data_IF_483023315633
#
_entry.id   IF_483023315633
#
_cell.length_a   1.000
_cell.length_b   1.000
_cell.length_c   1.000
_cell.angle_alpha   90.00
_cell.angle_beta   90.00
_cell.angle_gamma   90.00
#
_symmetry.space_group_name_H-M   'P 1'
#
loop_
_entity.id
_entity.type
_entity.pdbx_description
1 polymer ?
#
# COMPACT_ATOMS: atom_id res chain seq x y z
N UNK A 1 9.00 19.75 10.09
CA UNK A 1 7.67 19.03 10.10
C UNK A 1 6.43 19.74 11.14
N UNK A 2 5.03 20.19 10.51
CA UNK A 2 4.30 20.69 10.90
C UNK A 2 3.45 19.89 11.86
N UNK A 3 3.28 20.06 13.07
CA UNK A 3 2.09 19.20 13.71
C UNK A 3 0.70 19.08 13.10
N UNK A 4 0.64 20.47 12.19
CA UNK A 4 -0.33 20.70 11.41
C UNK A 4 -0.26 19.41 10.14
N UNK A 5 0.61 19.62 9.78
CA UNK A 5 0.85 18.59 8.58
C UNK A 5 0.70 17.64 8.80
N UNK A 6 1.24 17.03 9.95
CA UNK A 6 1.07 15.28 10.15
C UNK A 6 -0.29 15.40 10.54
N UNK A 7 -1.16 16.23 11.24
CA UNK A 7 -2.57 15.73 11.29
C UNK A 7 -3.36 15.64 9.89
N UNK A 8 -2.89 16.71 9.38
CA UNK A 8 -3.71 16.47 7.87
C UNK A 8 -3.39 15.12 7.34
N UNK A 9 -2.53 15.13 7.26
CA UNK A 9 -1.91 13.94 6.85
C UNK A 9 -2.70 12.28 7.10
N UNK A 10 -2.48 12.41 8.98
CA UNK A 10 -3.33 11.28 9.31
C UNK A 10 -4.71 11.07 9.12
N UNK A 11 -5.30 12.44 9.41
CA UNK A 11 -7.20 12.58 9.08
C UNK A 11 -7.07 11.55 7.15
N UNK A 12 -6.07 12.07 6.12
CA UNK A 12 -6.24 11.92 4.89
C UNK A 12 -6.11 10.48 4.88
N UNK A 13 -5.32 9.79 5.37
CA UNK A 13 -5.04 8.74 5.76
C UNK A 13 -6.58 7.93 6.76
N UNK A 14 -6.90 8.46 7.46
CA UNK A 14 -7.77 7.71 8.50
C UNK A 14 -9.22 7.88 7.34
N UNK A 15 -9.52 8.95 6.78
CA UNK A 15 -10.98 8.96 6.10
C UNK A 15 -10.34 8.32 4.83
N UNK A 16 -9.17 7.84 3.73
CA UNK A 16 -8.76 6.93 3.30
C UNK A 16 -9.26 5.47 3.83
N UNK A 17 -8.79 5.08 4.49
CA UNK A 17 -8.81 3.60 5.62
C UNK A 17 -10.27 3.58 5.45
N UNK A 18 -11.15 4.72 5.89
CA UNK A 18 -12.61 4.23 6.13
C UNK A 18 -13.17 4.36 5.00
N UNK A 19 -12.96 5.06 3.62
CA UNK A 19 -13.78 4.38 2.56
C UNK A 19 -13.31 3.48 2.09
N UNK A 20 -12.07 2.59 2.41
CA UNK A 20 -11.66 1.44 1.90
C UNK A 20 -12.41 0.39 2.57
N UNK A 21 -12.83 0.84 3.73
CA UNK A 21 -13.75 -0.43 4.99
C UNK A 21 -15.21 0.04 4.46
N UNK A 22 -15.87 1.15 3.87
CA UNK A 22 -17.28 1.56 4.04
C UNK A 22 -17.62 1.01 2.68
N UNK A 23 -16.67 0.75 1.41
CA UNK A 23 -16.85 0.17 0.32
C UNK A 23 -17.93 -1.37 0.40
N UNK A 24 -18.07 -1.80 1.73
CA UNK A 24 -18.60 -3.11 2.15
C UNK A 24 -20.06 -2.60 1.83
N UNK A 25 -20.96 -1.11 1.63
CA UNK A 25 -22.19 -1.20 2.27
C UNK A 25 -22.93 -0.40 0.78
N UNK A 26 -22.50 -0.66 -1.01
CA UNK A 26 -22.88 -0.28 -1.13
C UNK A 26 -23.32 -1.63 -2.58
N UNK A 27 -23.33 -2.89 -2.22
CA UNK A 27 -23.65 -4.29 -2.65
C UNK A 27 -24.86 -4.98 -2.02
N UNK A 28 -25.93 -4.49 -2.29
CA UNK A 28 -26.72 -5.04 -1.96
C UNK A 28 -27.63 -5.66 -3.53
N UNK A 29 -28.13 -6.55 -3.60
CA UNK A 29 -29.14 -7.57 -4.04
C UNK A 29 -29.25 -7.52 -5.40
N UNK A 30 -28.00 -6.30 -6.58
CA UNK A 30 -27.73 -7.25 -7.84
C UNK A 30 -26.61 -7.90 -8.00
N UNK A 31 -26.61 -9.22 -8.57
CA UNK A 31 -25.93 -9.36 -9.16
C UNK A 31 -25.13 -8.92 -11.17
N UNK A 32 -23.96 -8.81 -10.53
CA UNK A 32 -23.10 -8.05 -11.48
C UNK A 32 -23.67 -8.79 -13.13
N UNK A 33 -24.52 -8.45 -13.82
CA UNK A 33 -25.38 -10.00 -14.65
C UNK A 33 -24.10 -9.36 -16.04
N UNK A 34 -22.65 -9.03 -15.89
CA UNK A 34 -21.79 -8.29 -16.45
C UNK A 34 -20.13 -9.25 -16.59
N UNK A 35 -19.95 -9.99 -17.18
CA UNK A 35 -18.42 -10.62 -17.17
C UNK A 35 -17.49 -9.37 -17.01
N UNK A 36 -17.21 -8.77 -17.92
CA UNK A 36 -16.61 -7.51 -17.60
C UNK A 36 -16.81 -6.31 -16.31
N UNK A 37 -18.02 -6.62 -16.03
CA UNK A 37 -18.02 -6.01 -14.23
C UNK A 37 -17.58 -6.44 -12.97
N UNK A 38 -17.31 -7.95 -13.33
CA UNK A 38 -16.85 -8.96 -12.80
C UNK A 38 -15.14 -9.08 -12.40
N UNK A 39 -14.89 -8.69 -13.86
CA UNK A 39 -13.40 -8.74 -14.02
C UNK A 39 -12.81 -7.00 -13.88
N UNK A 40 -13.44 -6.13 -13.76
CA UNK A 40 -12.95 -5.10 -13.66
C UNK A 40 -13.57 -4.28 -11.65
N UNK A 41 -14.14 -5.05 -11.27
CA UNK A 41 -14.46 -5.70 -9.57
C UNK A 41 -13.30 -6.07 -9.28
N UNK A 42 -13.02 -7.29 -9.59
CA UNK A 42 -11.64 -7.67 -9.09
C UNK A 42 -10.13 -7.33 -9.68
N UNK A 43 -10.21 -6.28 -10.51
CA UNK A 43 -8.91 -5.63 -10.56
C UNK A 43 -9.20 -4.53 -9.97
N UNK A 44 -10.07 -3.66 -9.30
CA UNK A 44 -9.81 -2.75 -8.61
C UNK A 44 -9.53 -3.02 -7.26
N UNK A 45 -10.27 -4.24 -6.88
CA UNK A 45 -9.50 -4.84 -5.36
C UNK A 45 -8.33 -5.50 -5.19
N UNK A 46 -7.74 -5.82 -6.06
CA UNK A 46 -6.45 -6.02 -6.14
C UNK A 46 -5.15 -4.55 -5.60
N UNK A 47 -5.94 -3.71 -7.14
CA UNK A 47 -5.78 -2.78 -7.03
C UNK A 47 -5.08 -1.83 -5.11
N UNK A 48 -6.44 -2.03 -4.94
CA UNK A 48 -6.18 -1.78 -3.77
C UNK A 48 -5.75 -2.09 -2.83
N UNK A 49 -5.49 -3.86 -2.64
CA UNK A 49 -4.46 -4.60 -2.14
C UNK A 49 -3.07 -3.71 -2.22
N UNK A 50 -2.75 -3.67 -3.29
CA UNK A 50 -1.51 -3.05 -3.61
C UNK A 50 -1.13 -1.74 -2.90
N UNK A 51 -2.15 -0.78 -3.00
CA UNK A 51 -1.84 0.59 -2.55
C UNK A 51 -2.13 0.94 -1.08
N UNK A 52 -2.54 -0.22 0.00
CA UNK A 52 -2.60 -0.70 1.51
C UNK A 52 -1.37 -1.17 1.45
N UNK A 53 -0.80 -2.14 0.41
CA UNK A 53 0.78 -2.59 0.54
C UNK A 53 1.69 -0.92 0.49
N UNK A 54 1.87 -0.37 -0.51
CA UNK A 54 2.50 0.81 -1.03
C UNK A 54 2.59 1.88 0.77
N UNK A 55 1.11 1.72 1.35
CA UNK A 55 0.98 2.63 2.34
C UNK A 55 1.78 2.29 3.89
N UNK A 56 1.67 1.02 3.87
CA UNK A 56 2.34 0.30 5.23
C UNK A 56 3.91 0.69 4.74
N UNK A 57 4.32 0.33 4.47
CA UNK A 57 6.02 0.02 3.70
C UNK A 57 6.43 1.64 3.85
N UNK A 58 5.59 2.93 3.23
CA UNK A 58 5.85 3.99 3.43
C UNK A 58 5.99 4.54 4.96
N UNK A 59 5.12 4.11 5.75
CA UNK A 59 4.70 4.59 7.52
C UNK A 59 5.66 3.38 7.85
N UNK A 60 6.17 2.18 7.74
CA UNK A 60 7.20 2.14 8.03
C UNK A 60 8.53 2.46 8.26
N UNK A 61 8.71 3.20 7.16
CA UNK A 61 9.71 3.85 7.11
C UNK A 61 9.86 4.93 7.75
N UNK A 62 8.69 5.69 8.06
CA UNK A 62 8.74 7.06 9.00
C UNK A 62 8.93 6.51 10.39
N UNK A 63 8.06 5.05 10.85
CA UNK A 63 8.65 5.09 12.26
C UNK A 63 10.35 4.20 12.48
N UNK A 64 10.86 3.83 11.43
CA UNK A 64 12.01 3.96 11.47
C UNK A 64 12.93 4.73 11.81
N UNK A 65 12.69 6.18 11.03
CA UNK A 65 13.03 7.53 11.28
C UNK A 65 12.94 8.26 12.49
N UNK A 66 11.55 7.82 13.04
CA UNK A 66 11.34 8.26 14.52
C UNK A 66 12.61 7.92 15.17
N UNK A 67 12.64 6.47 15.11
CA UNK A 67 13.27 5.63 15.88
C UNK A 67 14.78 5.89 15.98
N UNK A 68 15.52 6.29 14.73
CA UNK A 68 16.71 6.73 14.85
C UNK A 68 16.75 8.18 16.14
N UNK A 69 15.75 8.88 15.26
CA UNK A 69 15.61 10.41 16.04
C UNK A 69 15.87 10.10 17.42
N UNK A 70 14.95 9.35 18.24
CA UNK A 70 14.64 8.94 19.36
C UNK A 70 16.09 8.18 19.62
N UNK A 71 16.53 7.75 19.29
CA UNK A 71 18.10 6.46 20.05
C UNK A 71 19.11 7.84 20.31
N UNK A 72 19.10 8.62 18.89
CA UNK A 72 20.08 9.89 19.04
C UNK A 72 20.34 10.73 19.79
N UNK A 73 18.68 11.52 20.00
CA UNK A 73 18.59 12.05 21.62
C UNK A 73 18.61 12.21 22.56
N UNK A 74 17.99 10.60 22.65
CA UNK A 74 17.36 9.85 24.53
C UNK A 74 19.16 10.38 25.23
N UNK A 75 20.04 9.50 24.75
CA UNK A 75 21.46 10.14 25.71
C UNK A 75 21.87 11.00 25.73
N UNK A 76 21.18 12.59 25.12
CA UNK A 76 21.74 13.80 25.70
C UNK A 76 20.90 14.75 26.86
N UNK A 77 21.42 15.55 27.50
CA UNK A 77 21.06 16.39 28.54
C UNK A 77 19.27 16.89 28.12
N UNK A 78 18.07 16.63 28.96
CA UNK A 78 16.87 17.36 28.54
C UNK A 78 17.22 18.57 28.48
N UNK A 79 17.83 19.20 29.17
CA UNK A 79 17.65 20.78 28.89
C UNK A 79 18.01 21.36 27.60
N UNK A 80 19.31 20.68 26.96
CA UNK A 80 19.62 20.91 25.42
C UNK A 80 18.66 21.50 24.95
N UNK A 81 19.08 22.43 23.97
CA UNK A 81 18.12 23.35 22.53
C UNK A 81 17.82 22.41 21.79
N UNK A 82 16.70 21.79 21.36
CA UNK A 82 16.43 21.23 19.76
C UNK A 82 15.90 22.61 18.78
N UNK A 83 16.03 22.86 17.71
CA UNK A 83 15.39 23.57 16.65
C UNK A 83 14.40 22.28 15.59
N UNK A 84 13.44 22.73 15.41
CA UNK A 84 12.49 22.27 14.73
C UNK A 84 12.06 22.87 13.55
N UNK A 85 12.57 22.57 12.47
CA UNK A 85 12.04 23.20 10.74
C UNK A 85 10.58 23.28 10.40
N UNK A 86 9.90 24.26 10.56
CA UNK A 86 8.17 24.09 9.84
C UNK A 86 8.43 25.59 9.18
N UNK A 87 8.30 24.82 7.56
CA UNK A 87 7.69 26.02 6.75
C UNK A 87 8.96 27.07 6.56
N UNK A 88 10.31 26.83 6.93
CA UNK A 88 11.37 27.23 6.55
C UNK A 88 11.66 28.23 7.86
N UNK A 89 11.20 28.15 8.89
CA UNK A 89 11.12 28.79 10.37
C UNK A 89 11.88 27.79 11.27
N UNK A 90 12.77 28.04 11.92
CA UNK A 90 13.44 26.87 13.03
C UNK A 90 12.63 27.64 14.22
N UNK A 91 11.79 26.63 14.41
CA UNK A 91 11.52 26.71 16.27
C UNK A 91 11.94 25.94 17.10
N UNK A 92 12.90 26.99 18.13
CA UNK A 92 13.27 26.71 19.38
C UNK A 92 12.17 25.36 20.26
N UNK A 93 12.68 24.65 20.68
CA UNK A 93 12.21 23.79 21.55
C UNK A 93 13.22 23.13 22.85
N UNK A 94 12.99 22.33 23.69
CA UNK A 94 13.99 21.61 24.53
C UNK A 94 13.91 19.86 24.27
N UNK A 95 15.07 19.24 24.55
CA UNK A 95 14.60 17.99 24.22
C UNK A 95 13.56 17.03 25.16
N UNK A 96 13.58 17.84 26.48
CA UNK A 96 12.49 17.60 27.07
C UNK A 96 11.10 17.81 26.65
N UNK A 97 11.18 18.55 25.68
CA UNK A 97 9.61 18.64 25.37
C UNK A 97 9.35 17.86 23.75
N UNK A 98 10.62 17.59 23.09
CA UNK A 98 10.75 17.45 22.35
C UNK A 98 10.36 15.35 21.71
N UNK A 99 11.37 15.10 22.91
CA UNK A 99 11.30 13.60 23.38
C UNK A 99 9.83 12.81 22.95
N UNK A 100 9.23 13.55 23.64
CA UNK A 100 7.66 12.82 24.00
C UNK A 100 6.91 12.92 22.70
N UNK A 101 6.95 14.15 21.98
CA UNK A 101 6.70 14.58 20.91
C UNK A 101 6.43 13.52 19.77
N UNK A 102 7.75 13.06 19.65
CA UNK A 102 8.50 11.88 18.62
C UNK A 102 8.22 10.70 18.82
N UNK A 103 8.02 10.46 20.49
CA UNK A 103 7.38 8.82 20.46
C UNK A 103 5.76 8.78 20.39
N UNK A 104 5.82 10.07 20.77
CA UNK A 104 3.60 9.68 20.99
C UNK A 104 3.89 9.46 19.14
N UNK A 105 4.50 10.38 18.42
CA UNK A 105 4.31 10.50 16.99
C UNK A 105 3.85 8.71 16.09
N UNK A 106 5.65 8.03 17.09
CA UNK A 106 5.71 6.92 16.31
C UNK A 106 4.85 5.98 16.82
N UNK A 107 4.42 5.92 17.89
CA UNK A 107 3.18 5.35 18.41
C UNK A 107 2.33 5.62 17.78
N UNK A 108 1.36 6.56 17.13
CA UNK A 108 0.21 6.63 16.25
C UNK A 108 0.77 6.19 15.00
N UNK A 109 2.13 6.25 14.63
CA UNK A 109 2.07 5.40 13.32
C UNK A 109 1.74 4.16 13.33
N UNK A 110 2.49 3.35 14.05
CA UNK A 110 2.48 2.10 14.15
C UNK A 110 1.14 1.50 14.49
N UNK A 111 0.35 2.19 15.81
CA UNK A 111 -1.52 2.03 15.63
C UNK A 111 -1.51 1.95 13.89
N UNK A 112 -1.41 3.22 13.28
CA UNK A 112 -2.42 2.98 11.56
C UNK A 112 -1.57 2.48 10.82
N UNK A 113 -0.53 1.68 10.86
CA UNK A 113 0.19 0.46 10.17
C UNK A 113 -0.35 -0.40 10.63
N UNK A 114 -1.08 -1.17 12.44
CA UNK A 114 -1.45 -1.92 12.87
C UNK A 114 -2.86 -2.24 12.13
N UNK A 115 -3.44 -1.23 12.02
CA UNK A 115 -4.68 -1.03 11.17
C UNK A 115 -4.95 -1.21 10.16
N UNK A 116 -3.78 -0.88 9.03
CA UNK A 116 -3.68 -1.34 7.82
C UNK A 116 -3.34 -2.31 7.31
N UNK A 117 -2.71 -3.06 8.40
CA UNK A 117 -2.90 -4.52 8.45
C UNK A 117 -3.71 -5.24 8.12
N UNK A 118 -4.60 -5.63 9.43
CA UNK A 118 -6.19 -5.61 9.59
C UNK A 118 -7.11 -4.94 8.18
N UNK A 119 -6.96 -4.04 7.61
CA UNK A 119 -7.73 -3.59 6.63
C UNK A 119 -7.29 -4.87 5.34
N UNK A 120 -5.49 -4.61 5.23
CA UNK A 120 -5.30 -5.88 4.16
C UNK A 120 -5.65 -7.13 4.02
N UNK A 121 -5.57 -7.87 5.64
CA UNK A 121 -6.43 -9.01 5.57
C UNK A 121 -7.41 -9.42 4.95
N UNK A 122 -8.24 -8.13 5.54
CA UNK A 122 -9.71 -8.38 5.05
C UNK A 122 -10.07 -8.46 3.08
N UNK A 123 -9.32 -7.33 3.03
CA UNK A 123 -9.55 -7.63 1.77
C UNK A 123 -8.94 -8.60 1.07
N UNK A 124 -7.67 -9.17 1.12
CA UNK A 124 -7.27 -10.23 0.85
C UNK A 124 -8.47 -11.31 0.82
N UNK A 125 -9.16 -11.47 2.11
CA UNK A 125 -9.68 -12.88 2.45
C UNK A 125 -11.18 -12.14 1.26
N UNK A 126 -11.55 -11.04 1.47
CA UNK A 126 -12.78 -10.65 0.26
C UNK A 126 -12.54 -11.02 -1.09
N UNK A 127 -11.16 -10.88 -1.74
CA UNK A 127 -10.60 -10.96 -2.87
C UNK A 127 -10.76 -12.99 -3.28
N UNK A 128 -10.31 -13.29 -2.29
CA UNK A 128 -10.52 -14.74 -1.90
C UNK A 128 -11.73 -15.13 -2.21
N UNK A 129 -12.82 -14.88 -1.53
CA UNK A 129 -14.13 -15.40 -1.49
C UNK A 129 -14.50 -14.72 -3.00
N UNK A 130 -14.03 -13.88 -3.38
CA UNK A 130 -14.93 -13.19 -4.49
C UNK A 130 -14.65 -13.91 -5.71
N UNK A 131 -13.36 -14.30 -5.71
CA UNK A 131 -12.79 -15.56 -6.84
C UNK A 131 -13.56 -17.17 -6.87
N UNK A 132 -13.48 -17.32 -5.17
CA UNK A 132 -14.07 -18.68 -5.07
C UNK A 132 -16.01 -18.72 -5.64
N UNK A 133 -16.37 -17.72 -5.63
CA UNK A 133 -18.08 -17.31 -6.02
C UNK A 133 -17.37 -16.84 -7.71
N UNK A 134 -16.67 -16.26 -8.01
CA UNK A 134 -17.12 -16.33 -9.90
C UNK A 134 -16.25 -17.21 -10.79
N UNK A 135 -15.41 -17.67 -10.11
CA UNK A 135 -14.58 -19.08 -10.42
C UNK A 135 -15.26 -20.22 -10.93
N UNK A 136 -16.64 -20.39 -10.65
CA UNK A 136 -17.66 -21.44 -11.30
C UNK A 136 -18.44 -20.57 -11.92
N UNK A 137 -18.62 -19.31 -12.44
CA UNK A 137 -19.30 -18.73 -13.29
C UNK A 137 -18.90 -18.86 -14.51
N UNK A 138 -17.26 -18.75 -14.55
CA UNK A 138 -16.69 -18.60 -16.04
C UNK A 138 -15.81 -19.75 -16.47
N UNK A 139 -16.46 -21.11 -16.02
CA UNK A 139 -16.06 -22.41 -16.69
C UNK A 139 -17.37 -23.00 -17.21
N UNK A 140 -18.32 -22.70 -17.39
CA UNK A 140 -19.40 -23.38 -17.83
C UNK A 140 -20.02 -22.37 -19.21
N UNK A 141 -19.39 -20.99 -19.13
CA UNK A 141 -20.01 -20.12 -20.59
C UNK A 141 -19.05 -20.30 -21.54
N UNK A 142 -17.66 -21.22 -21.64
CA UNK A 142 -16.42 -21.47 -22.63
C UNK A 142 -16.56 -23.01 -22.86
N UNK A 143 -17.92 -23.65 -23.35
CA UNK A 143 -17.20 -24.97 -23.47
C UNK A 143 -18.61 -25.62 -24.98
N UNK A 144 -18.70 -24.38 -25.60
CA UNK A 144 -19.92 -24.30 -26.73
C UNK A 144 -19.60 -23.30 -27.67
N UNK A 145 -18.13 -23.54 -28.25
CA UNK A 145 -18.06 -23.14 -29.87
C UNK A 145 -16.86 -24.00 -30.05
N UNK A 146 -18.14 -24.89 -30.71
CA UNK A 146 -17.09 -25.54 -32.41
C UNK A 146 -16.55 -24.43 -33.01
N UNK A 147 -15.18 -24.73 -33.46
CA UNK A 147 -15.08 -24.48 -35.22
C UNK A 147 -13.84 -25.24 -35.32
N UNK A 148 -13.32 -25.97 -36.60
CA UNK A 148 -12.82 -26.61 -37.09
C UNK A 148 -11.74 -25.83 -37.68
N UNK A 149 -10.79 -25.97 -38.15
CA UNK A 149 -9.35 -24.82 -38.83
C UNK A 149 -8.45 -24.94 -38.49
N UNK A 150 -7.83 -25.60 -39.58
CA UNK A 150 -6.71 -26.15 -39.71
C UNK A 150 -4.92 -25.46 -39.98
N UNK A 151 -4.10 -26.44 -39.38
CA UNK A 151 -2.90 -26.18 -40.36
C UNK A 151 -1.89 -24.73 -40.06
N UNK A 152 -0.65 -24.88 -39.54
CA UNK A 152 0.88 -24.41 -39.91
C UNK A 152 1.63 -23.47 -39.50
N UNK A 153 2.44 -23.83 -38.82
CA UNK A 153 3.90 -23.41 -38.81
C UNK A 153 4.59 -21.87 -39.31
N UNK A 154 5.30 -20.94 -38.52
CA UNK A 154 6.03 -20.48 -38.97
C UNK A 154 6.64 -19.35 -37.77
N UNK A 155 7.79 -19.22 -37.85
CA UNK A 155 8.90 -18.31 -37.16
C UNK A 155 8.85 -17.97 -35.73
N UNK A 156 10.31 -18.90 -35.35
CA UNK A 156 10.92 -18.27 -34.72
C UNK A 156 11.73 -16.66 -34.65
N UNK A 157 11.84 -15.74 -33.63
CA UNK A 157 12.79 -14.37 -33.61
C UNK A 157 12.95 -14.35 -32.24
N UNK A 158 13.37 -13.93 -31.51
CA UNK A 158 14.85 -14.05 -31.68
C UNK A 158 15.51 -13.01 -31.04
N UNK A 159 16.20 -13.49 -29.46
CA UNK A 159 17.14 -12.39 -29.21
C UNK A 159 18.25 -13.88 -28.38
N UNK A 160 19.61 -13.70 -29.34
CA UNK A 160 20.59 -14.59 -28.53
C UNK A 160 21.54 -13.22 -28.44
N UNK A 161 21.41 -13.20 -27.07
CA UNK A 161 22.55 -12.28 -25.90
C UNK A 161 24.06 -13.05 -25.90
N UNK A 162 25.12 -12.55 -26.55
CA UNK A 162 26.38 -13.02 -26.88
C UNK A 162 27.01 -12.13 -25.07
N UNK A 163 27.97 -13.12 -24.62
CA UNK A 163 28.76 -12.45 -23.28
C UNK A 163 29.84 -11.87 -23.91
N UNK A 164 30.19 -10.65 -24.24
CA UNK A 164 31.54 -9.74 -24.26
C UNK A 164 32.04 -9.87 -23.28
N UNK A 165 33.10 -10.64 -22.74
CA UNK A 165 34.38 -10.16 -21.69
C UNK A 165 35.54 -10.06 -22.37
N UNK A 166 36.71 -9.15 -22.80
CA UNK A 166 37.72 -9.12 -22.68
C UNK A 166 38.54 -7.72 -23.30
N UNK A 167 39.25 -7.39 -22.37
CA UNK A 167 40.48 -6.32 -22.57
C UNK A 167 40.36 -5.67 -23.90
N UNK A 168 41.09 -4.55 -23.40
CA UNK A 168 42.43 -4.38 -23.78
C UNK A 168 43.05 -2.59 -23.48
N UNK A 169 43.89 -2.46 -23.02
CA UNK A 169 44.94 -1.37 -23.12
C UNK A 169 44.37 -0.20 -21.95
#
# INVERSE_FOLDING_TARGET
MDASLARTQKESTFKWIKGIMASKAAGDGKEPVNEQMIANMYASMRSEINQIYSKITELEMEVSEHSLVIGAIQPLDPSRRCYRMIGGVLVERTIKEVLPAVQRNKEGLEEVISRLNEALEKKKTEVAEFEAKYKVRIRKADNDVKDEGGRKEGSAQGVLVGPAGGNDQ
#
